data_IF_507814410893
#
_entry.id   IF_507814410893
#
_cell.length_a   1.000
_cell.length_b   1.000
_cell.length_c   1.000
_cell.angle_alpha   90.00
_cell.angle_beta   90.00
_cell.angle_gamma   90.00
#
_symmetry.space_group_name_H-M   'P 1'
#
loop_
_entity.id
_entity.type
_entity.pdbx_description
1 polymer ?
#
# COMPACT_ATOMS: atom_id res chain seq x y z
N UNK A 1 -33.21 23.07 -14.52
CA UNK A 1 -31.97 22.11 -14.65
C UNK A 1 -31.12 23.10 -13.70
N UNK A 2 -30.64 21.39 -12.44
CA UNK A 2 -29.23 22.41 -11.09
C UNK A 2 -28.20 21.72 -12.03
N UNK A 3 -27.26 22.33 -12.36
CA UNK A 3 -25.62 22.13 -12.90
C UNK A 3 -24.94 21.66 -11.41
N UNK A 4 -24.67 20.13 -11.25
CA UNK A 4 -24.38 19.93 -10.26
C UNK A 4 -22.57 19.99 -10.67
N UNK A 5 -22.28 20.82 -9.72
CA UNK A 5 -20.67 21.07 -9.68
C UNK A 5 -19.93 20.36 -8.97
N UNK A 6 -19.21 19.75 -10.21
CA UNK A 6 -17.98 18.64 -9.76
C UNK A 6 -17.19 19.48 -8.08
N UNK A 7 -16.55 18.52 -7.34
CA UNK A 7 -15.95 19.17 -6.08
C UNK A 7 -14.65 19.86 -6.35
N UNK A 8 -14.37 21.22 -6.52
CA UNK A 8 -13.04 22.10 -7.01
C UNK A 8 -12.45 21.36 -5.78
N UNK A 9 -11.03 20.63 -6.30
CA UNK A 9 -10.00 20.11 -5.18
C UNK A 9 -9.66 21.67 -4.61
N UNK A 10 -9.53 21.95 -3.39
CA UNK A 10 -9.26 23.24 -2.82
C UNK A 10 -7.80 23.12 -2.80
N UNK A 11 -7.40 24.07 -3.08
CA UNK A 11 -5.49 23.79 -3.21
C UNK A 11 -4.90 24.00 -1.98
N UNK A 12 -5.49 24.55 -0.76
CA UNK A 12 -4.98 23.62 0.86
C UNK A 12 -5.05 22.74 0.55
N UNK A 13 -6.15 22.08 0.36
CA UNK A 13 -6.09 20.28 0.85
C UNK A 13 -5.56 19.72 0.11
N UNK A 14 -5.53 19.95 -1.16
CA UNK A 14 -4.15 19.36 -2.43
C UNK A 14 -2.64 19.51 -1.25
N UNK A 15 -2.56 20.88 -1.08
CA UNK A 15 -1.08 20.80 -0.08
C UNK A 15 -0.72 20.29 0.92
N UNK A 16 -2.12 19.33 1.66
CA UNK A 16 -1.87 18.90 2.77
C UNK A 16 -1.59 17.30 2.76
N UNK A 17 -2.20 17.04 1.32
CA UNK A 17 -1.89 15.58 0.53
C UNK A 17 -0.04 15.39 0.52
N UNK A 18 -0.07 16.39 -0.28
CA UNK A 18 1.57 16.80 -0.22
C UNK A 18 2.32 16.31 0.06
N UNK A 19 1.99 17.81 1.84
CA UNK A 19 3.00 17.22 2.45
C UNK A 19 2.57 16.13 3.80
N UNK A 20 1.65 15.29 3.28
CA UNK A 20 1.62 14.02 4.09
C UNK A 20 2.44 12.63 3.53
N UNK A 21 1.98 12.85 2.06
CA UNK A 21 3.00 11.73 1.37
C UNK A 21 4.52 12.72 1.70
N UNK A 22 5.09 13.99 1.91
CA UNK A 22 6.17 13.97 2.02
C UNK A 22 7.04 12.92 3.34
N UNK A 23 6.19 13.46 4.26
CA UNK A 23 6.15 12.39 5.83
C UNK A 23 6.24 11.70 5.97
N UNK A 24 5.17 10.56 5.09
CA UNK A 24 5.39 9.26 5.00
C UNK A 24 6.73 8.77 4.42
N UNK A 25 7.03 9.69 3.15
CA UNK A 25 8.54 9.22 2.78
C UNK A 25 9.68 9.24 3.39
N UNK A 26 9.35 10.84 4.38
CA UNK A 26 10.88 10.61 5.28
C UNK A 26 10.50 9.67 6.55
N UNK A 27 9.44 8.59 6.50
CA UNK A 27 8.88 7.79 7.75
C UNK A 27 8.95 8.74 9.11
N UNK A 28 8.54 9.96 8.73
CA UNK A 28 8.30 10.71 10.04
C UNK A 28 6.47 10.87 10.65
N UNK A 29 6.10 9.18 11.42
CA UNK A 29 4.96 8.90 12.14
C UNK A 29 4.59 9.88 12.65
N UNK A 30 5.30 11.01 13.50
CA UNK A 30 4.22 11.68 14.23
C UNK A 30 3.58 13.26 13.05
N UNK A 31 4.47 13.12 11.95
CA UNK A 31 4.29 14.10 11.06
C UNK A 31 3.22 13.87 9.83
N UNK A 32 3.27 12.70 9.61
CA UNK A 32 2.01 11.82 9.11
C UNK A 32 0.62 12.24 10.05
N UNK A 33 1.26 11.25 11.31
CA UNK A 33 -0.39 11.68 11.90
C UNK A 33 -1.09 12.47 12.26
N UNK A 34 -0.41 13.71 12.39
CA UNK A 34 -0.96 14.98 12.55
C UNK A 34 -1.64 15.62 11.77
N UNK A 35 -0.37 15.21 10.81
CA UNK A 35 -1.41 15.91 9.26
C UNK A 35 -2.47 15.26 9.10
N UNK A 36 -2.72 13.78 9.16
CA UNK A 36 -3.57 12.88 8.91
C UNK A 36 -4.72 13.44 9.93
N UNK A 37 -4.48 13.58 11.35
CA UNK A 37 -5.69 14.00 12.37
C UNK A 37 -6.77 15.12 11.98
N UNK A 38 -5.42 16.19 11.29
CA UNK A 38 -5.74 17.55 10.57
C UNK A 38 -6.98 17.24 9.93
N UNK A 39 -7.00 16.45 8.69
CA UNK A 39 -7.62 16.06 7.14
C UNK A 39 -8.49 15.20 8.10
N UNK A 40 -8.92 14.78 8.83
CA UNK A 40 -10.31 14.04 9.87
C UNK A 40 -10.47 14.89 10.57
N UNK A 41 -10.39 15.91 11.28
CA UNK A 41 -11.03 17.36 11.69
C UNK A 41 -11.62 17.81 10.91
N UNK A 42 -10.66 18.29 10.05
CA UNK A 42 -11.71 18.84 8.47
C UNK A 42 -13.00 17.86 7.72
N UNK A 43 -13.20 17.31 8.11
CA UNK A 43 -13.98 16.52 8.26
C UNK A 43 -13.62 15.89 6.15
N UNK A 44 -12.58 15.37 5.95
CA UNK A 44 -12.31 14.78 4.96
C UNK A 44 -13.40 13.33 4.47
N UNK A 45 -13.56 13.40 3.61
CA UNK A 45 -14.23 11.96 3.10
C UNK A 45 -13.35 10.72 3.45
N UNK A 46 -13.84 9.72 4.01
CA UNK A 46 -13.06 8.42 4.24
C UNK A 46 -12.40 7.84 3.25
N UNK A 47 -13.67 7.75 1.79
CA UNK A 47 -13.06 7.27 0.80
C UNK A 47 -11.82 7.94 0.01
N UNK A 48 -12.28 9.07 0.51
CA UNK A 48 -10.67 10.39 -0.19
C UNK A 48 -9.64 9.88 0.48
N UNK A 49 -9.47 9.68 2.10
CA UNK A 49 -8.30 9.65 2.97
C UNK A 49 -7.58 8.35 2.87
N UNK A 50 -8.43 7.13 2.69
CA UNK A 50 -7.81 5.81 2.25
C UNK A 50 -7.55 5.67 0.86
N UNK A 51 -8.03 6.30 -0.27
CA UNK A 51 -7.50 6.39 -1.61
C UNK A 51 -6.40 7.07 -1.67
N UNK A 52 -6.04 8.37 -0.80
CA UNK A 52 -4.41 8.74 -0.78
C UNK A 52 -3.52 8.50 0.07
N UNK A 53 -3.73 7.07 1.09
CA UNK A 53 -2.93 6.47 1.97
C UNK A 53 -2.51 5.36 1.00
N UNK A 54 -3.54 4.62 0.26
CA UNK A 54 -3.09 3.66 -1.28
C UNK A 54 -2.34 4.43 -1.91
N UNK A 55 -2.82 5.82 -2.64
CA UNK A 55 -1.98 6.36 -3.70
C UNK A 55 -0.07 6.39 -3.21
N UNK A 56 -0.29 6.58 -2.02
CA UNK A 56 1.53 7.22 -1.45
C UNK A 56 2.03 5.77 -0.77
N UNK A 57 1.10 4.97 -0.43
CA UNK A 57 2.32 3.59 0.32
C UNK A 57 2.42 2.79 -1.00
N UNK A 58 1.50 2.36 -1.88
CA UNK A 58 1.70 1.30 -2.57
C UNK A 58 2.71 1.05 -3.65
N UNK A 59 2.98 2.67 -4.29
CA UNK A 59 3.86 2.77 -5.28
C UNK A 59 5.56 1.67 -4.68
N UNK A 60 5.42 1.85 -3.21
CA UNK A 60 6.73 1.53 -2.51
C UNK A 60 6.60 -0.17 -1.63
N UNK A 61 5.54 -0.68 -1.98
CA UNK A 61 4.97 -1.76 -1.08
C UNK A 61 5.08 -2.81 -1.99
N UNK A 62 5.29 -2.76 -4.00
CA UNK A 62 4.76 -4.02 -4.78
C UNK A 62 5.80 -5.15 -3.78
N UNK A 63 4.90 -6.08 -3.83
CA UNK A 63 5.51 -7.89 -3.79
C UNK A 63 4.69 -8.10 -4.27
N UNK A 64 4.60 -9.22 -5.31
CA UNK A 64 3.59 -9.88 -6.23
C UNK A 64 3.10 -11.00 -5.51
N UNK A 65 3.69 -11.26 -4.12
CA UNK A 65 3.45 -12.61 -3.53
C UNK A 65 3.43 -12.48 -1.84
N UNK A 66 2.93 -13.04 -0.75
CA UNK A 66 3.10 -13.40 0.10
C UNK A 66 3.51 -14.23 0.77
N UNK A 67 4.07 -15.28 -0.95
CA UNK A 67 4.30 -16.52 -0.33
C UNK A 67 4.78 -16.59 -1.69
N UNK A 68 6.44 -17.46 -1.70
CA UNK A 68 6.89 -18.20 -2.74
C UNK A 68 7.33 -19.44 -2.08
N UNK A 69 7.83 -20.58 -3.40
CA UNK A 69 8.30 -21.63 -3.35
C UNK A 69 10.16 -21.47 -4.42
N UNK A 70 10.91 -21.20 -2.74
CA UNK A 70 12.30 -21.27 -3.06
C UNK A 70 13.21 -22.69 -2.70
N UNK A 71 13.22 -23.27 -4.13
CA UNK A 71 14.16 -24.96 -4.25
C UNK A 71 13.00 -25.55 -3.31
N UNK A 72 11.85 -25.73 -3.22
CA UNK A 72 11.10 -26.34 -2.14
C UNK A 72 10.22 -25.74 -0.96
N UNK A 73 11.15 -24.75 -0.44
CA UNK A 73 10.99 -23.80 0.59
C UNK A 73 10.17 -23.15 0.36
N UNK A 74 9.20 -23.15 1.18
CA UNK A 74 7.92 -22.17 1.68
C UNK A 74 8.60 -20.54 2.80
N UNK A 75 8.26 -19.69 0.98
CA UNK A 75 8.29 -18.69 2.01
C UNK A 75 7.88 -17.30 2.16
N UNK A 76 7.47 -17.12 3.32
CA UNK A 76 6.34 -15.87 3.70
C UNK A 76 6.93 -14.82 3.54
N UNK A 77 6.39 -13.49 2.79
CA UNK A 77 6.74 -12.24 2.35
C UNK A 77 5.36 -11.31 2.67
N UNK A 78 5.21 -11.02 4.00
CA UNK A 78 4.23 -9.96 4.21
C UNK A 78 4.38 -8.75 3.69
N UNK A 79 3.34 -7.40 3.55
CA UNK A 79 3.65 -6.26 2.94
C UNK A 79 3.12 -5.19 3.41
N UNK A 80 1.65 -5.98 2.85
CA UNK A 80 -0.02 -5.40 2.49
C UNK A 80 -0.41 -4.84 3.97
N UNK A 81 0.36 -5.74 4.94
CA UNK A 81 -0.19 -5.20 6.29
C UNK A 81 -0.97 -4.15 6.58
N UNK A 82 -0.44 -2.36 6.44
CA UNK A 82 -1.05 -1.35 6.06
C UNK A 82 -2.20 -1.39 5.23
N UNK A 83 -2.50 -2.12 4.16
CA UNK A 83 -3.81 -2.05 3.50
C UNK A 83 -4.64 -2.94 4.08
N UNK A 84 -4.15 -4.25 4.47
CA UNK A 84 -5.21 -4.79 5.44
C UNK A 84 -5.48 -4.12 6.87
N UNK A 85 -4.53 -3.41 7.10
CA UNK A 85 -5.16 -2.63 8.42
C UNK A 85 -6.01 -1.22 7.65
N UNK A 86 -5.83 -1.23 6.61
CA UNK A 86 -6.80 -0.02 5.71
C UNK A 86 -7.85 -0.32 6.20
N UNK A 87 -8.42 -1.55 5.49
CA UNK A 87 -9.72 -2.10 5.09
C UNK A 87 -10.22 -2.87 6.83
N UNK A 88 -9.79 -3.38 7.04
CA UNK A 88 -10.09 -3.75 8.66
C UNK A 88 -10.51 -2.19 9.13
N UNK A 89 -9.88 -1.58 9.23
CA UNK A 89 -10.07 -0.22 9.96
C UNK A 89 -11.68 0.56 9.35
N UNK A 90 -11.68 0.59 8.33
CA UNK A 90 -13.21 0.61 7.63
C UNK A 90 -14.70 0.24 8.15
N UNK A 91 -13.82 -1.04 9.31
CA UNK A 91 -15.20 -1.87 9.50
C UNK A 91 -15.35 -2.00 10.86
N UNK A 92 -14.10 -1.89 11.63
CA UNK A 92 -14.08 -1.51 12.85
C UNK A 92 -14.62 -0.01 13.31
N UNK A 93 -14.34 1.40 12.44
CA UNK A 93 -15.05 2.21 12.71
C UNK A 93 -16.88 2.05 12.78
N UNK A 94 -17.56 1.50 12.29
CA UNK A 94 -18.73 0.81 12.63
C UNK A 94 -19.05 0.34 13.71
N UNK A 95 -18.17 -0.06 14.44
CA UNK A 95 -17.69 -0.66 16.08
C UNK A 95 -17.98 0.23 16.91
N UNK A 96 -17.74 0.92 16.80
CA UNK A 96 -16.82 2.17 17.74
C UNK A 96 -17.95 3.37 18.31
N UNK A 97 -17.78 3.82 19.22
CA UNK A 97 -18.49 5.33 19.41
C UNK A 97 -18.12 6.16 18.16
N UNK A 98 -19.07 7.16 18.04
CA UNK A 98 -18.92 8.33 16.87
C UNK A 98 -17.59 8.97 17.10
N UNK A 99 -17.47 9.18 18.69
CA UNK A 99 -16.37 9.92 18.69
C UNK A 99 -14.59 9.56 18.78
N UNK A 100 -15.09 7.73 18.97
CA UNK A 100 -13.50 7.32 18.75
C UNK A 100 -13.57 6.37 16.59
N UNK A 101 -14.36 6.78 16.10
CA UNK A 101 -14.84 5.81 14.67
C UNK A 101 -13.35 6.31 14.02
N UNK A 102 -12.58 7.15 14.20
CA UNK A 102 -11.74 7.21 13.55
C UNK A 102 -10.07 6.31 14.03
N UNK A 103 -10.24 6.16 15.32
CA UNK A 103 -8.68 5.48 16.14
C UNK A 103 -8.34 4.33 14.87
N UNK A 104 -8.79 3.31 14.54
CA UNK A 104 -8.58 2.41 14.06
C UNK A 104 -7.80 2.54 12.66
N UNK A 105 -7.93 3.67 12.04
CA UNK A 105 -7.86 4.25 11.19
C UNK A 105 -6.39 5.33 11.52
N UNK A 106 -6.32 5.90 12.91
CA UNK A 106 -5.47 6.45 13.04
C UNK A 106 -4.16 5.42 13.24
N UNK A 107 -4.33 4.42 13.52
CA UNK A 107 -3.16 3.24 14.20
C UNK A 107 -2.65 2.86 12.60
N UNK A 108 -3.41 2.75 11.52
CA UNK A 108 -3.17 2.60 10.24
C UNK A 108 -2.00 3.67 9.88
N UNK A 109 -2.23 4.86 9.73
CA UNK A 109 -1.44 5.51 9.65
C UNK A 109 -0.19 5.83 10.05
N UNK A 110 -0.28 5.30 11.30
CA UNK A 110 0.97 5.11 12.31
C UNK A 110 1.73 4.45 11.27
N UNK A 111 1.53 3.37 11.04
CA UNK A 111 2.26 2.34 10.60
C UNK A 111 2.85 2.50 9.32
N UNK A 112 2.07 3.45 8.44
CA UNK A 112 2.27 3.87 7.09
C UNK A 112 3.74 3.82 6.78
N UNK A 113 4.13 5.51 7.19
CA UNK A 113 5.71 5.59 7.18
C UNK A 113 6.18 4.99 7.25
N UNK A 114 6.41 3.39 8.31
CA UNK A 114 7.64 2.46 8.80
C UNK A 114 7.19 1.18 8.03
N UNK A 115 6.13 1.36 6.95
CA UNK A 115 5.83 -0.30 6.80
C UNK A 115 6.07 0.08 5.02
N UNK A 116 6.77 1.14 4.43
CA UNK A 116 8.06 1.31 3.46
C UNK A 116 8.73 0.05 2.97
N UNK A 117 9.13 0.25 1.60
CA UNK A 117 10.26 -0.29 0.93
C UNK A 117 10.88 -1.71 1.78
N UNK A 118 9.86 -2.89 1.74
CA UNK A 118 10.45 -3.81 2.43
C UNK A 118 11.55 -4.93 1.61
N UNK A 119 11.66 -4.05 0.63
CA UNK A 119 12.75 -4.60 -0.27
C UNK A 119 13.99 -4.31 0.37
N UNK A 120 14.30 -3.10 -0.19
CA UNK A 120 15.60 -1.92 1.15
C UNK A 120 16.14 -2.96 2.02
N UNK A 121 14.53 -3.13 3.20
CA UNK A 121 14.96 -4.29 4.64
C UNK A 121 14.96 -5.53 3.97
N UNK A 122 14.66 -6.24 3.10
CA UNK A 122 15.24 -7.58 2.57
C UNK A 122 16.85 -7.67 2.00
N UNK A 123 16.97 -6.60 1.66
CA UNK A 123 18.52 -6.30 1.13
C UNK A 123 20.10 -6.23 2.32
N UNK A 124 18.88 -5.14 3.55
CA UNK A 124 20.04 -5.34 4.02
C UNK A 124 20.55 -3.58 4.14
N UNK A 125 19.69 -2.50 3.25
CA UNK A 125 19.89 -1.71 3.48
C UNK A 125 19.50 -0.32 3.91
N UNK A 126 17.99 -0.93 4.49
CA UNK A 126 17.90 -0.03 6.23
C UNK A 126 17.34 -0.83 6.83
N UNK A 127 17.43 -0.71 8.06
CA UNK A 127 16.98 -1.53 9.17
C UNK A 127 15.45 -1.76 9.21
N UNK A 128 14.82 -3.12 9.72
CA UNK A 128 13.24 -3.32 9.74
C UNK A 128 12.98 -4.82 10.13
N UNK A 129 11.59 -4.55 9.87
CA UNK A 129 11.10 -6.15 10.20
C UNK A 129 11.79 -7.52 9.64
N UNK A 130 11.83 -7.02 8.26
CA UNK A 130 12.00 -7.97 7.24
C UNK A 130 13.71 -8.60 7.33
N UNK A 131 14.92 -7.87 7.99
CA UNK A 131 16.17 -8.12 8.30
C UNK A 131 16.29 -8.92 9.21
N UNK A 132 15.86 -10.29 8.65
CA UNK A 132 16.03 -11.45 9.23
C UNK A 132 17.47 -12.28 9.52
N UNK A 133 17.94 -11.61 8.89
CA UNK A 133 20.00 -12.05 9.13
C UNK A 133 20.76 -10.78 9.71
N UNK A 134 21.17 -11.03 10.64
CA UNK A 134 22.69 -9.82 11.26
C UNK A 134 22.43 -8.76 12.06
N UNK A 135 22.98 -8.65 13.02
CA UNK A 135 23.43 -7.54 13.68
C UNK A 135 23.56 -6.83 12.64
N UNK A 136 22.94 -5.77 11.95
CA UNK A 136 22.89 -4.46 10.74
C UNK A 136 23.22 -3.35 11.91
N UNK A 137 24.79 -3.39 12.27
CA UNK A 137 24.94 -1.83 12.40
C UNK A 137 24.81 -0.74 11.07
N UNK A 138 23.84 -0.22 11.10
CA UNK A 138 23.11 0.99 10.15
C UNK A 138 23.87 2.29 11.08
N UNK A 139 24.58 2.56 9.97
CA UNK A 139 25.25 4.09 10.34
C UNK A 139 24.68 5.39 9.64
N UNK A 140 23.93 6.31 10.17
CA UNK A 140 23.27 7.16 9.57
C UNK A 140 21.88 7.64 9.22
N UNK A 141 21.43 8.44 7.96
CA UNK A 141 19.80 7.95 8.27
C UNK A 141 19.19 7.28 7.03
N UNK A 142 18.35 6.57 6.77
CA UNK A 142 17.98 5.32 6.39
C UNK A 142 17.66 6.32 4.62
N UNK A 143 18.22 5.48 3.52
CA UNK A 143 17.47 5.91 1.88
C UNK A 143 15.95 5.93 1.79
N UNK A 144 15.46 7.10 1.46
CA UNK A 144 14.34 7.18 1.36
C UNK A 144 14.08 6.02 0.67
N UNK A 145 12.22 5.33 0.30
CA UNK A 145 11.97 4.48 -0.24
C UNK A 145 12.31 4.51 -1.56
N UNK A 146 12.20 3.02 -2.07
CA UNK A 146 12.71 3.34 -3.74
C UNK A 146 11.45 2.53 -4.00
N UNK A 147 10.92 3.09 -5.67
CA UNK A 147 9.81 2.02 -6.39
C UNK A 147 10.83 0.60 -6.74
N UNK A 148 10.83 -0.10 -6.33
CA UNK A 148 12.02 -1.05 -7.21
C UNK A 148 11.07 -1.85 -8.72
N UNK A 149 9.72 -1.58 -8.87
CA UNK A 149 9.56 -1.92 -10.12
C UNK A 149 8.10 -0.60 -10.67
N UNK A 150 8.89 -0.59 -12.02
CA UNK A 150 7.52 0.67 -12.34
C UNK A 150 6.51 -0.39 -12.92
N UNK A 151 5.14 0.72 -12.72
CA UNK A 151 4.00 -0.12 -13.22
C UNK A 151 4.35 -0.75 -14.63
N UNK A 152 3.47 -1.77 -14.87
CA UNK A 152 3.60 -2.62 -16.22
C UNK A 152 2.06 -2.95 -17.06
N UNK A 153 2.21 -3.08 -18.20
CA UNK A 153 1.41 -3.39 -19.15
C UNK A 153 0.39 -4.65 -18.99
N UNK A 154 -0.76 -4.58 -18.70
CA UNK A 154 -1.71 -5.63 -18.95
C UNK A 154 -1.47 -6.63 -19.85
N UNK A 155 -1.53 -8.00 -19.23
CA UNK A 155 -0.93 -8.93 -19.83
C UNK A 155 -2.28 -10.15 -20.26
N UNK A 156 -3.42 -10.42 -20.96
CA UNK A 156 -4.42 -11.31 -21.28
C UNK A 156 -3.59 -12.73 -21.54
N UNK A 157 -3.96 -13.48 -20.96
CA UNK A 157 -4.22 -14.55 -21.21
C UNK A 157 -5.41 -15.73 -21.18
N UNK A 158 -5.14 -16.62 -22.29
CA UNK A 158 -5.88 -17.27 -22.97
C UNK A 158 -6.78 -18.47 -22.14
N UNK A 159 -7.92 -19.02 -22.01
CA UNK A 159 -8.61 -19.91 -21.17
C UNK A 159 -9.84 -19.25 -20.61
N UNK A 160 -10.65 -20.35 -19.56
CA UNK A 160 -11.77 -19.86 -18.62
C UNK A 160 -10.93 -18.59 -17.67
N UNK A 161 -11.37 -18.00 -16.60
CA UNK A 161 -11.07 -17.35 -15.46
C UNK A 161 -10.81 -17.87 -14.81
N UNK A 162 -10.92 -19.20 -14.20
CA UNK A 162 -10.17 -19.86 -13.20
C UNK A 162 -9.20 -20.43 -13.69
N UNK A 163 -8.70 -21.01 -14.93
CA UNK A 163 -7.92 -21.36 -15.43
C UNK A 163 -6.66 -20.36 -15.61
N UNK A 164 -6.92 -19.13 -15.46
CA UNK A 164 -6.34 -17.69 -15.52
C UNK A 164 -5.84 -17.27 -14.41
N UNK A 165 -6.70 -17.65 -13.23
CA UNK A 165 -6.58 -17.45 -11.91
C UNK A 165 -5.58 -18.29 -11.53
N UNK A 166 -5.30 -19.58 -11.98
CA UNK A 166 -4.70 -20.91 -11.41
C UNK A 166 -2.83 -20.61 -12.01
N UNK A 167 -3.14 -19.90 -12.92
CA UNK A 167 -1.62 -19.41 -13.90
C UNK A 167 -1.61 -18.31 -13.18
N UNK A 168 -2.16 -16.90 -13.41
CA UNK A 168 -1.48 -15.96 -11.71
C UNK A 168 -0.84 -17.05 -10.74
N UNK A 169 -1.44 -17.88 -9.87
CA UNK A 169 -1.06 -18.25 -9.29
C UNK A 169 0.27 -19.36 -9.12
N UNK A 170 0.20 -19.78 -10.03
CA UNK A 170 1.03 -20.20 -10.53
C UNK A 170 2.54 -19.67 -10.33
N UNK A 171 2.71 -18.26 -11.37
CA UNK A 171 3.61 -17.41 -11.70
C UNK A 171 4.29 -16.53 -10.20
N UNK A 172 2.86 -16.34 -9.50
CA UNK A 172 2.98 -16.35 -7.95
C UNK A 172 3.94 -17.04 -7.12
N UNK A 173 3.71 -18.42 -6.96
CA UNK A 173 4.51 -19.58 -6.53
C UNK A 173 5.69 -19.56 -6.75
N UNK A 174 5.99 -19.36 -8.13
CA UNK A 174 7.46 -19.60 -9.03
C UNK A 174 8.29 -18.24 -8.93
N UNK A 175 7.69 -17.40 -7.84
CA UNK A 175 8.60 -16.06 -7.74
C UNK A 175 8.56 -15.17 -9.78
N UNK A 176 7.71 -15.21 -10.40
CA UNK A 176 7.70 -14.63 -11.60
C UNK A 176 6.59 -13.25 -11.20
N UNK A 177 7.85 -12.52 -10.53
CA UNK A 177 7.46 -10.90 -10.24
C UNK A 177 6.90 -10.72 -10.90
N UNK A 178 7.44 -10.08 -12.41
CA UNK A 178 6.84 -9.18 -13.35
C UNK A 178 5.60 -9.99 -14.25
N UNK A 179 5.66 -11.42 -14.74
CA UNK A 179 4.22 -11.92 -14.98
C UNK A 179 3.31 -12.12 -14.03
N UNK A 180 3.34 -11.96 -12.90
CA UNK A 180 2.50 -12.50 -12.04
C UNK A 180 1.83 -11.19 -12.00
N UNK A 181 2.23 -10.08 -11.97
CA UNK A 181 2.05 -8.50 -12.02
C UNK A 181 1.04 -8.46 -13.22
N UNK A 182 1.69 -8.48 -14.38
CA UNK A 182 1.06 -8.09 -15.56
C UNK A 182 -0.33 -8.96 -15.75
N UNK A 183 -0.51 -10.57 -15.45
CA UNK A 183 -1.49 -11.18 -15.46
C UNK A 183 -2.49 -10.69 -14.58
N UNK A 184 -2.38 -10.48 -13.83
CA UNK A 184 -2.94 -9.78 -12.75
C UNK A 184 -3.93 -8.80 -12.91
N UNK A 185 -2.87 -7.47 -13.34
CA UNK A 185 -3.84 -6.27 -14.05
C UNK A 185 -4.34 -7.13 -15.45
N UNK A 186 -4.49 -7.80 -16.51
CA UNK A 186 -4.70 -8.76 -17.23
C UNK A 186 -6.24 -9.04 -16.71
N UNK A 187 -6.43 -9.39 -15.54
CA UNK A 187 -7.25 -10.07 -14.82
C UNK A 187 -8.36 -9.59 -14.59
N UNK A 188 -7.64 -8.16 -13.75
CA UNK A 188 -8.35 -7.45 -13.25
C UNK A 188 -9.30 -6.53 -14.32
N UNK A 189 -8.56 -5.88 -14.84
CA UNK A 189 -9.37 -5.68 -16.75
C UNK A 189 -10.48 -6.21 -16.89
N UNK A 190 -10.62 -7.39 -17.13
CA UNK A 190 -11.48 -8.23 -17.26
C UNK A 190 -12.64 -8.04 -16.65
N UNK A 191 -12.17 -8.43 -15.26
CA UNK A 191 -13.34 -8.03 -14.24
C UNK A 191 -14.19 -6.91 -13.90
N UNK A 192 -13.57 -5.55 -13.74
CA UNK A 192 -13.18 -4.19 -13.93
C UNK A 192 -14.19 -3.51 -15.07
N UNK A 193 -14.09 -4.27 -16.07
CA UNK A 193 -14.33 -3.55 -17.21
C UNK A 193 -13.53 -1.74 -17.20
N UNK A 194 -13.48 -1.08 -18.51
CA UNK A 194 -13.39 0.67 -18.72
C UNK A 194 -14.58 1.12 -17.66
#
# INVERSE_FOLDING_TARGET
MAISASPTTQPEVTDSYARLEEKVLERDQRGASQIFYDLVRAGRPLPELVREIVRIHAPYTHVPYHQRLDDGVVRFVNNDHCFLSSRASTDLMKLLRPELAYLPLAQTIWYVPTGLDPWNQLLGKMPGHYVRLYELKFEGKPPLPHIHWSDQQPLAIDGTFPEKLNAWLTLVQRGEVINAYRVFLGLWHEVVGD
#
